data_IF_050360837665
#
_entry.id   IF_050360837665
#
_cell.length_a   1.000
_cell.length_b   1.000
_cell.length_c   1.000
_cell.angle_alpha   90.00
_cell.angle_beta   90.00
_cell.angle_gamma   90.00
#
_symmetry.space_group_name_H-M   'P 1'
#
loop_
_entity.id
_entity.type
_entity.pdbx_description
1 polymer ?
#
# COMPACT_ATOMS: atom_id res chain seq x y z
N UNK A 1 -76.34 -6.79 24.71
CA UNK A 1 -76.31 -7.73 23.82
C UNK A 1 -76.76 -7.83 22.59
N UNK A 2 -76.15 -7.75 21.46
CA UNK A 2 -74.57 -8.52 21.39
C UNK A 2 -73.44 -8.06 20.52
N UNK A 3 -72.70 -7.87 21.05
CA UNK A 3 -70.94 -7.73 20.45
C UNK A 3 -70.96 -8.16 18.50
N UNK A 4 -70.86 -7.92 18.00
CA UNK A 4 -69.80 -8.48 16.70
C UNK A 4 -68.92 -7.35 16.29
N UNK A 5 -67.51 -7.40 16.96
CA UNK A 5 -66.55 -7.18 16.92
C UNK A 5 -65.52 -7.77 15.85
N UNK A 6 -65.64 -7.69 14.70
CA UNK A 6 -65.04 -7.74 13.25
C UNK A 6 -63.53 -6.78 12.85
N UNK A 7 -63.06 -6.55 14.49
CA UNK A 7 -61.34 -6.28 14.15
C UNK A 7 -61.00 -6.82 13.69
N UNK A 8 -60.71 -7.10 12.11
CA UNK A 8 -59.68 -7.71 11.25
C UNK A 8 -58.52 -6.52 11.63
N UNK A 9 -57.47 -6.72 12.13
CA UNK A 9 -56.30 -6.71 12.70
C UNK A 9 -55.62 -7.19 11.44
N UNK A 10 -55.89 -6.36 10.31
CA UNK A 10 -54.87 -6.30 8.99
C UNK A 10 -53.29 -5.80 9.31
N UNK A 11 -52.74 -6.51 10.06
CA UNK A 11 -51.33 -6.12 10.04
C UNK A 11 -50.86 -5.77 9.02
N UNK A 12 -50.34 -4.46 8.44
CA UNK A 12 -49.67 -3.71 7.44
C UNK A 12 -48.51 -4.20 7.94
N UNK A 13 -48.51 -5.47 7.04
CA UNK A 13 -46.54 -5.79 7.04
C UNK A 13 -46.39 -4.42 5.69
N UNK A 14 -45.81 -3.47 6.12
CA UNK A 14 -45.32 -2.95 5.64
C UNK A 14 -44.10 -3.89 4.75
N UNK A 15 -44.67 -4.24 3.49
CA UNK A 15 -43.63 -4.52 2.43
C UNK A 15 -42.64 -3.24 1.87
N UNK A 16 -41.12 -3.78 2.18
CA UNK A 16 -40.43 -3.25 1.49
C UNK A 16 -40.53 -2.81 0.19
N UNK A 17 -41.60 -2.58 -0.90
CA UNK A 17 -41.35 -2.65 -2.33
C UNK A 17 -40.73 -1.49 -2.87
N UNK A 18 -39.63 -2.30 -3.35
CA UNK A 18 -38.22 -1.92 -4.11
C UNK A 18 -38.59 -1.11 -5.76
N UNK A 19 -38.77 0.06 -5.51
CA UNK A 19 -38.80 0.99 -6.57
C UNK A 19 -37.57 1.28 -7.49
N UNK A 20 -36.83 0.69 -8.14
CA UNK A 20 -36.17 0.94 -9.12
C UNK A 20 -35.18 1.86 -9.32
N UNK A 21 -36.61 2.88 -9.79
CA UNK A 21 -36.26 4.52 -10.35
C UNK A 21 -36.05 5.04 -9.35
N UNK A 22 -36.45 5.36 -8.03
CA UNK A 22 -36.15 5.68 -6.52
C UNK A 22 -35.15 5.33 -6.39
N UNK A 23 -34.67 3.65 -6.58
CA UNK A 23 -33.27 3.36 -6.30
C UNK A 23 -31.95 3.66 -6.95
N UNK A 24 -32.15 4.01 -8.71
CA UNK A 24 -31.40 4.46 -9.34
C UNK A 24 -30.61 6.18 -8.87
N UNK A 25 -31.89 6.84 -9.18
CA UNK A 25 -31.90 8.31 -8.61
C UNK A 25 -31.19 8.83 -7.37
N UNK A 26 -31.18 8.32 -6.26
CA UNK A 26 -30.51 8.08 -5.06
C UNK A 26 -29.04 7.76 -5.28
N UNK A 27 -29.00 6.39 -6.05
CA UNK A 27 -27.56 6.10 -6.60
C UNK A 27 -27.02 7.02 -7.50
N UNK A 28 -27.76 8.15 -8.19
CA UNK A 28 -26.74 8.89 -8.64
C UNK A 28 -26.62 10.21 -8.12
N UNK A 29 -27.25 10.46 -7.25
CA UNK A 29 -27.41 11.42 -6.55
C UNK A 29 -26.25 11.84 -5.26
N UNK A 30 -25.94 10.24 -4.83
CA UNK A 30 -25.01 10.10 -4.03
C UNK A 30 -23.69 9.95 -4.65
N UNK A 31 -23.74 9.82 -5.73
CA UNK A 31 -22.48 9.30 -6.60
C UNK A 31 -22.00 10.80 -7.40
N UNK A 32 -22.77 11.99 -7.80
CA UNK A 32 -22.68 13.36 -7.78
C UNK A 32 -21.71 13.84 -6.50
N UNK A 33 -22.80 13.43 -5.41
CA UNK A 33 -22.09 14.03 -4.03
C UNK A 33 -20.64 13.50 -4.20
N UNK A 34 -20.15 12.03 -4.49
CA UNK A 34 -18.99 12.24 -4.01
C UNK A 34 -17.90 11.86 -5.27
N UNK A 35 -18.33 12.47 -6.01
CA UNK A 35 -17.46 12.18 -7.59
C UNK A 35 -16.01 12.22 -7.15
N UNK A 36 -15.66 13.46 -6.67
CA UNK A 36 -13.85 13.35 -6.42
C UNK A 36 -13.60 12.52 -5.78
N UNK A 37 -14.13 11.99 -4.51
CA UNK A 37 -13.94 11.09 -3.80
C UNK A 37 -13.53 9.78 -4.83
N UNK A 38 -14.59 9.19 -5.37
CA UNK A 38 -14.65 8.34 -6.34
C UNK A 38 -13.81 8.27 -8.07
N UNK A 39 -13.69 9.11 -8.20
CA UNK A 39 -12.41 9.66 -9.27
C UNK A 39 -10.87 9.46 -8.66
N UNK A 40 -10.73 10.09 -7.07
CA UNK A 40 -9.57 9.85 -6.74
C UNK A 40 -9.36 8.08 -6.48
N UNK A 41 -10.64 7.51 -6.01
CA UNK A 41 -9.84 5.87 -5.64
C UNK A 41 -10.05 5.45 -7.19
N UNK A 42 -10.56 5.37 -8.22
CA UNK A 42 -10.20 4.86 -9.84
C UNK A 42 -9.05 5.00 -10.22
N UNK A 43 -8.23 6.49 -9.89
CA UNK A 43 -7.11 6.85 -10.47
C UNK A 43 -6.12 6.11 -9.76
N UNK A 44 -6.30 6.11 -8.35
CA UNK A 44 -5.42 5.33 -7.33
C UNK A 44 -5.17 3.93 -7.57
N UNK A 45 -6.54 3.39 -8.18
CA UNK A 45 -6.89 1.69 -7.89
C UNK A 45 -6.03 1.48 -9.76
N UNK A 46 -6.23 2.14 -10.59
CA UNK A 46 -5.49 1.96 -12.14
C UNK A 46 -4.05 2.18 -11.71
N UNK A 47 -3.86 3.66 -10.81
CA UNK A 47 -2.30 3.66 -10.57
C UNK A 47 -1.82 2.12 -10.00
N UNK A 48 -2.15 1.49 -8.57
CA UNK A 48 -2.04 0.01 -8.23
C UNK A 48 -1.92 -0.69 -8.94
N UNK A 49 -3.11 -1.05 -9.85
CA UNK A 49 -3.13 -2.05 -10.71
C UNK A 49 -1.65 -2.47 -11.71
N UNK A 50 -1.30 -0.85 -12.62
CA UNK A 50 -0.37 -0.62 -13.25
C UNK A 50 0.86 -0.85 -12.57
N UNK A 51 0.95 -0.50 -11.24
CA UNK A 51 2.53 -1.04 -10.52
C UNK A 51 2.80 -2.63 -10.19
N UNK A 52 1.57 -3.45 -9.55
CA UNK A 52 1.20 -4.43 -9.59
C UNK A 52 1.60 -5.45 -11.08
N UNK A 53 1.21 -4.77 -11.80
CA UNK A 53 1.57 -5.61 -13.22
C UNK A 53 3.06 -5.37 -13.88
N UNK A 54 3.67 -4.37 -13.11
CA UNK A 54 5.25 -4.08 -13.57
C UNK A 54 6.21 -4.78 -12.89
N UNK A 55 5.20 -5.12 -11.57
CA UNK A 55 6.52 -5.41 -10.56
C UNK A 55 7.02 -7.00 -10.87
N UNK A 56 5.47 -7.87 -11.43
CA UNK A 56 5.45 -9.25 -11.57
C UNK A 56 6.54 -9.41 -13.10
N UNK A 57 6.96 -8.29 -13.56
CA UNK A 57 7.55 -8.60 -15.13
C UNK A 57 8.95 -7.48 -15.02
N UNK A 58 9.12 -6.99 -13.90
CA UNK A 58 10.53 -6.25 -13.93
C UNK A 58 11.14 -7.05 -12.52
N UNK A 59 12.57 -7.39 -13.11
CA UNK A 59 13.54 -7.93 -11.77
C UNK A 59 13.49 -6.77 -10.87
N UNK A 60 14.91 -7.02 -10.00
CA UNK A 60 15.18 -5.85 -8.94
C UNK A 60 16.13 -4.89 -9.12
N UNK A 61 15.71 -3.74 -8.76
CA UNK A 61 17.02 -2.14 -9.06
C UNK A 61 18.16 -2.70 -7.83
N UNK A 62 18.90 -1.88 -8.34
CA UNK A 62 20.62 -1.75 -7.29
C UNK A 62 19.90 -1.18 -5.93
N UNK A 63 19.21 -0.97 -5.06
CA UNK A 63 18.83 -0.44 -4.47
C UNK A 63 18.28 -1.55 -3.26
N UNK A 64 17.23 -2.16 -4.23
CA UNK A 64 16.23 -3.56 -3.87
C UNK A 64 17.40 -4.82 -3.40
N UNK A 65 18.49 -4.80 -3.95
CA UNK A 65 19.82 -6.25 -3.73
C UNK A 65 19.80 -5.64 -2.05
N UNK A 66 19.93 -4.66 -1.53
CA UNK A 66 20.52 -4.04 -0.63
C UNK A 66 19.68 -3.89 0.55
N UNK A 67 18.62 -3.06 0.54
CA UNK A 67 17.46 -2.94 0.83
C UNK A 67 16.22 -3.93 1.48
N UNK A 68 15.69 -5.05 0.93
CA UNK A 68 15.38 -6.04 0.80
C UNK A 68 15.84 -6.90 2.23
N UNK A 69 17.37 -7.49 2.04
CA UNK A 69 17.96 -8.15 2.87
C UNK A 69 17.75 -7.43 4.15
N UNK A 70 18.29 -6.16 4.16
CA UNK A 70 18.41 -5.30 5.13
C UNK A 70 17.26 -5.39 5.62
N UNK A 71 16.21 -5.03 5.46
CA UNK A 71 14.53 -5.06 5.74
C UNK A 71 14.17 -6.30 6.93
N UNK A 72 14.48 -7.25 5.93
CA UNK A 72 14.38 -8.54 6.44
C UNK A 72 15.12 -8.83 7.98
N UNK A 73 16.50 -8.52 7.94
CA UNK A 73 17.54 -8.56 9.11
C UNK A 73 16.68 -7.54 10.04
N UNK A 74 16.42 -6.66 9.63
CA UNK A 74 15.85 -5.71 10.91
C UNK A 74 15.05 -5.90 11.72
N UNK A 75 13.91 -6.53 10.65
CA UNK A 75 12.82 -6.97 11.38
C UNK A 75 12.90 -8.31 12.14
N UNK A 76 13.71 -9.28 11.71
CA UNK A 76 14.30 -10.42 12.57
C UNK A 76 15.19 -10.44 13.58
N UNK A 77 15.54 -9.85 13.47
CA UNK A 77 17.29 -9.25 14.65
C UNK A 77 17.31 -8.27 15.29
N UNK A 78 16.29 -7.48 15.20
CA UNK A 78 16.17 -6.04 16.14
C UNK A 78 17.21 -5.56 15.93
N UNK A 79 17.83 -5.62 14.92
CA UNK A 79 19.30 -4.47 15.03
C UNK A 79 19.40 -4.17 13.72
N UNK A 80 19.74 -2.62 13.97
CA UNK A 80 19.64 -1.38 12.80
C UNK A 80 20.76 -0.96 11.99
N UNK A 81 21.95 -1.39 12.31
CA UNK A 81 23.43 -1.65 12.15
C UNK A 81 23.48 -1.79 10.67
N UNK A 82 23.07 -2.88 10.00
CA UNK A 82 22.91 -3.10 8.35
C UNK A 82 22.40 -2.32 7.46
N UNK A 83 22.70 -1.43 6.71
CA UNK A 83 22.43 -0.34 6.05
C UNK A 83 21.65 0.67 7.10
N UNK A 84 22.66 1.42 7.49
CA UNK A 84 21.62 2.53 8.45
C UNK A 84 22.30 4.08 7.91
N UNK A 85 22.26 3.85 7.12
CA UNK A 85 22.15 5.52 6.32
C UNK A 85 20.76 6.23 5.93
N UNK A 86 19.96 5.28 6.58
CA UNK A 86 18.23 5.87 6.10
C UNK A 86 17.70 5.16 7.26
N UNK A 87 16.46 5.60 8.02
CA UNK A 87 15.41 5.38 9.20
C UNK A 87 15.20 4.14 8.94
N UNK A 88 15.27 3.11 9.91
CA UNK A 88 14.98 1.38 9.46
C UNK A 88 13.41 1.21 9.32
N UNK A 89 12.63 2.29 9.43
CA UNK A 89 11.31 1.91 9.76
C UNK A 89 10.87 1.83 7.97
N UNK A 90 11.31 2.72 7.50
CA UNK A 90 11.55 3.01 5.79
C UNK A 90 11.43 1.36 4.66
N UNK A 91 12.62 0.62 5.87
CA UNK A 91 12.62 -0.59 4.74
C UNK A 91 11.91 -1.74 5.83
N UNK A 92 11.43 -1.98 7.32
CA UNK A 92 10.85 -2.54 7.57
C UNK A 92 9.28 -3.05 7.23
N UNK A 93 8.61 -1.80 6.96
CA UNK A 93 7.59 -1.99 6.19
C UNK A 93 7.71 -3.06 4.82
N UNK A 94 8.54 -3.04 4.22
CA UNK A 94 8.81 -3.66 3.08
C UNK A 94 8.89 -5.50 3.30
N UNK A 95 9.18 -5.34 4.55
CA UNK A 95 9.53 -6.90 4.90
C UNK A 95 8.38 -7.59 6.01
N UNK A 96 7.24 -6.93 5.77
CA UNK A 96 6.02 -7.45 6.52
C UNK A 96 5.69 -8.54 5.84
N UNK A 97 5.65 -8.85 4.46
CA UNK A 97 5.56 -10.04 3.63
C UNK A 97 6.06 -11.08 4.27
N UNK A 98 7.38 -10.84 4.73
CA UNK A 98 8.11 -12.17 5.27
C UNK A 98 8.10 -13.03 6.00
N UNK A 99 7.10 -12.29 7.36
CA UNK A 99 7.07 -12.99 8.52
C UNK A 99 5.99 -14.39 7.64
N UNK A 100 5.57 -14.28 7.18
CA UNK A 100 4.63 -15.31 5.93
C UNK A 100 5.54 -16.48 5.28
N UNK A 101 6.22 -15.37 4.34
CA UNK A 101 7.12 -16.34 3.71
C UNK A 101 8.06 -16.86 4.04
N UNK A 102 9.16 -16.37 5.24
CA UNK A 102 10.04 -17.00 5.95
C UNK A 102 11.62 -17.18 4.81
N UNK A 103 12.24 -16.38 4.61
CA UNK A 103 13.06 -16.74 3.95
C UNK A 103 14.15 -17.45 4.40
N UNK A 104 15.18 -18.73 3.55
CA UNK A 104 15.56 -19.77 3.89
C UNK A 104 17.08 -18.43 4.56
N UNK A 105 17.16 -18.01 5.76
CA UNK A 105 18.59 -17.64 6.39
C UNK A 105 18.54 -18.21 7.44
N UNK A 106 20.28 -18.17 8.12
CA UNK A 106 20.80 -18.11 9.11
C UNK A 106 19.79 -17.50 10.08
N UNK A 107 19.85 -17.92 11.70
CA UNK A 107 18.97 -17.29 12.36
C UNK A 107 19.80 -15.91 13.12
N UNK A 108 19.15 -14.74 13.65
CA UNK A 108 20.12 -13.84 13.73
C UNK A 108 21.21 -14.03 14.47
N UNK A 109 21.43 -14.50 16.00
CA UNK A 109 21.98 -15.23 16.51
C UNK A 109 23.52 -16.23 16.00
N UNK A 110 23.47 -16.45 14.67
CA UNK A 110 24.55 -17.19 14.09
C UNK A 110 24.93 -16.31 13.04
N UNK A 111 24.81 -14.98 12.60
CA UNK A 111 25.37 -14.25 12.32
C UNK A 111 26.34 -13.08 12.90
N UNK A 112 27.83 -14.04 12.51
CA UNK A 112 28.90 -14.00 13.06
C UNK A 112 29.99 -12.14 12.82
N UNK A 113 29.43 -11.82 11.62
CA UNK A 113 30.08 -10.68 11.67
C UNK A 113 29.63 -9.25 11.54
N UNK A 114 30.36 -8.44 12.21
CA UNK A 114 29.65 -7.15 12.85
C UNK A 114 29.03 -6.24 11.30
N UNK A 115 27.52 -6.16 11.58
CA UNK A 115 26.84 -5.42 11.04
C UNK A 115 27.63 -3.77 11.09
N UNK A 116 28.40 -3.59 9.57
CA UNK A 116 28.97 -2.22 9.87
C UNK A 116 29.82 -1.95 8.70
N UNK A 117 30.66 -3.18 8.35
CA UNK A 117 31.97 -3.15 7.69
C UNK A 117 31.25 -3.15 5.58
N UNK A 118 31.70 -2.15 5.01
CA UNK A 118 31.06 -2.37 3.87
C UNK A 118 31.58 -3.87 3.42
N UNK A 119 32.33 -4.49 3.81
CA UNK A 119 32.60 -5.69 2.83
C UNK A 119 31.74 -7.37 3.89
N UNK A 120 31.51 -6.67 4.92
CA UNK A 120 30.35 -7.63 5.67
C UNK A 120 29.14 -7.27 5.21
N UNK A 121 28.66 -5.83 4.64
CA UNK A 121 27.66 -5.09 4.11
C UNK A 121 26.76 -6.12 2.96
N UNK A 122 27.93 -6.09 1.92
CA UNK A 122 28.16 -6.96 0.55
C UNK A 122 27.66 -8.65 0.66
N UNK A 123 28.85 -9.06 1.80
CA UNK A 123 29.01 -10.51 2.00
C UNK A 123 27.36 -11.35 2.70
N UNK A 124 26.95 -10.84 3.38
CA UNK A 124 25.04 -10.52 3.59
C UNK A 124 24.12 -10.65 3.01
N UNK A 125 24.60 -9.54 1.79
CA UNK A 125 23.34 -9.56 0.69
C UNK A 125 23.45 -10.19 -0.41
N UNK A 126 24.70 -10.93 -0.35
CA UNK A 126 25.32 -12.03 -1.98
C UNK A 126 24.79 -13.06 -0.81
N UNK A 127 24.65 -13.39 0.21
CA UNK A 127 24.22 -14.71 0.85
C UNK A 127 23.07 -15.00 1.06
N UNK A 128 22.60 -13.84 0.91
CA UNK A 128 20.86 -13.74 1.01
C UNK A 128 20.22 -14.40 -0.39
N UNK A 129 20.75 -13.74 -1.03
CA UNK A 129 20.25 -14.11 -2.75
C UNK A 129 20.63 -15.44 -3.13
N UNK A 130 21.54 -15.96 -2.52
CA UNK A 130 21.84 -17.15 -3.00
C UNK A 130 21.14 -18.21 -2.35
N UNK A 131 21.46 -18.06 -1.14
CA UNK A 131 20.52 -18.88 -0.07
C UNK A 131 18.91 -19.25 -0.28
N UNK A 132 18.87 -17.65 -1.15
CA UNK A 132 17.51 -17.94 -1.71
C UNK A 132 16.85 -17.71 -3.34
N UNK A 133 17.89 -18.10 -3.76
CA UNK A 133 17.96 -18.50 -5.66
C UNK A 133 16.31 -18.89 -5.80
N UNK A 134 16.11 -20.27 -5.28
CA UNK A 134 14.85 -20.97 -5.60
C UNK A 134 12.96 -20.45 -5.35
N UNK A 135 13.44 -18.79 -4.58
CA UNK A 135 12.51 -18.20 -4.08
C UNK A 135 12.51 -16.35 -4.49
N UNK A 136 13.10 -16.37 -5.24
CA UNK A 136 14.48 -15.08 -5.80
C UNK A 136 12.62 -14.31 -6.26
N UNK A 137 11.72 -14.37 -7.27
CA UNK A 137 10.42 -13.75 -7.78
C UNK A 137 9.64 -13.75 -6.56
N UNK A 138 9.16 -14.27 -5.66
CA UNK A 138 8.84 -14.52 -4.48
C UNK A 138 9.20 -13.23 -3.65
N UNK A 139 10.44 -13.25 -3.40
CA UNK A 139 11.30 -12.55 -2.42
C UNK A 139 11.94 -10.91 -3.36
N UNK A 140 11.20 -11.00 -4.41
CA UNK A 140 11.26 -10.12 -5.27
C UNK A 140 10.09 -8.73 -5.36
N UNK A 141 9.25 -10.04 -5.48
CA UNK A 141 8.06 -9.18 -5.53
C UNK A 141 6.76 -8.53 -4.28
N UNK A 142 6.95 -9.28 -3.19
CA UNK A 142 5.88 -9.64 -2.16
C UNK A 142 6.42 -8.14 -1.26
N UNK A 143 8.11 -7.66 -1.04
CA UNK A 143 8.38 -6.73 -0.72
C UNK A 143 8.23 -5.18 -1.21
N UNK A 144 7.68 -5.17 -2.68
CA UNK A 144 6.91 -4.15 -3.63
C UNK A 144 5.63 -4.24 -3.10
N UNK A 145 4.65 -4.60 -2.63
CA UNK A 145 3.11 -4.58 -2.17
C UNK A 145 3.17 -3.71 -1.15
N UNK A 146 3.92 -3.70 -0.14
CA UNK A 146 3.87 -2.91 1.09
C UNK A 146 4.26 -1.24 0.53
N UNK A 147 5.16 -1.25 -0.72
CA UNK A 147 5.73 0.17 -1.05
C UNK A 147 4.32 0.87 -1.95
N UNK A 148 3.85 0.18 -2.95
CA UNK A 148 3.02 0.30 -3.13
C UNK A 148 1.41 0.90 -2.63
N UNK A 149 1.71 0.00 -1.52
CA UNK A 149 0.23 0.82 -0.35
C UNK A 149 0.77 1.66 0.23
N UNK A 150 1.82 2.53 0.59
CA UNK A 150 2.60 3.39 1.17
C UNK A 150 2.29 4.65 0.10
N UNK A 151 2.65 4.52 -2.03
CA UNK A 151 2.49 5.04 -2.43
C UNK A 151 0.91 5.83 -2.81
N UNK A 152 0.03 4.42 -2.49
CA UNK A 152 -1.58 4.91 -2.36
C UNK A 152 -1.93 5.85 -1.34
N UNK A 153 -1.11 5.37 -0.19
CA UNK A 153 -1.63 6.39 1.50
C UNK A 153 -1.11 7.64 0.52
N UNK A 154 0.00 8.32 0.44
CA UNK A 154 0.59 9.04 -0.07
C UNK A 154 -0.46 10.27 -1.35
N UNK A 155 -1.04 9.28 -1.85
CA UNK A 155 -1.85 9.52 -2.96
C UNK A 155 -3.46 11.04 -2.40
N UNK A 156 -3.49 9.59 -1.12
CA UNK A 156 -4.68 9.97 -0.66
C UNK A 156 -4.92 11.37 0.51
N UNK A 157 -3.18 11.41 0.88
CA UNK A 157 -2.61 12.18 1.73
C UNK A 157 -2.90 13.92 0.68
N UNK A 158 -2.07 13.42 -0.66
CA UNK A 158 -2.53 14.74 -1.84
C UNK A 158 -3.65 15.04 -2.09
N UNK A 159 -4.83 14.40 -2.19
CA UNK A 159 -5.84 14.06 -2.26
C UNK A 159 -6.57 15.14 -1.04
N UNK A 160 -6.49 15.11 0.11
CA UNK A 160 -6.71 15.62 1.14
C UNK A 160 -6.35 16.95 1.04
N UNK A 161 -5.11 17.07 1.39
CA UNK A 161 -4.80 18.49 1.40
C UNK A 161 -4.99 19.22 0.14
N UNK A 162 -4.58 19.00 -1.21
CA UNK A 162 -5.18 19.68 -2.02
C UNK A 162 -6.73 20.04 -1.72
N UNK A 163 -7.75 19.53 -1.69
CA UNK A 163 -9.26 19.78 -1.45
C UNK A 163 -9.76 20.31 -0.05
N UNK A 164 -8.64 20.87 0.49
CA UNK A 164 -8.54 21.43 1.85
C UNK A 164 -8.02 23.20 1.40
N UNK A 165 -6.99 23.54 0.61
CA UNK A 165 -6.72 23.98 0.19
C UNK A 165 -7.26 24.65 -1.19
N UNK A 166 -7.92 24.09 -2.16
CA UNK A 166 -8.22 24.40 -3.33
C UNK A 166 -9.44 23.90 -3.84
N UNK A 167 -10.18 22.62 -3.13
CA UNK A 167 -11.96 22.24 -3.48
C UNK A 167 -10.97 20.77 -4.21
N UNK A 168 -12.59 20.37 -3.98
CA UNK A 168 -12.45 19.03 -4.57
C UNK A 168 -12.09 18.70 -6.35
N UNK A 169 -11.97 20.01 -7.02
CA UNK A 169 -11.31 19.66 -8.67
C UNK A 169 -9.92 19.82 -8.63
N UNK A 170 -9.75 20.12 -7.77
CA UNK A 170 -8.17 20.93 -8.08
C UNK A 170 -7.49 19.28 -6.90
N UNK A 171 -7.92 18.88 -6.21
CA UNK A 171 -7.73 17.86 -5.34
C UNK A 171 -7.66 16.28 -6.52
N UNK A 172 -8.49 16.15 -6.83
CA UNK A 172 -8.89 15.26 -8.01
C UNK A 172 -7.29 15.55 -9.46
N UNK A 173 -7.26 16.69 -9.62
CA UNK A 173 -6.13 17.20 -10.35
C UNK A 173 -4.81 16.83 -10.04
N UNK A 174 -4.73 17.07 -8.80
CA UNK A 174 -3.52 16.85 -8.38
C UNK A 174 -3.29 15.42 -7.89
N UNK A 175 -4.41 14.45 -7.44
CA UNK A 175 -3.96 12.95 -7.33
C UNK A 175 -3.95 12.41 -8.83
N UNK A 176 -4.39 13.43 -10.21
CA UNK A 176 -4.40 12.55 -11.53
C UNK A 176 -2.72 13.03 -12.12
N UNK A 177 -2.04 14.30 -11.73
CA UNK A 177 -0.93 14.58 -12.32
C UNK A 177 -0.02 13.15 -11.20
N UNK A 178 -0.27 13.46 -9.73
CA UNK A 178 0.63 12.47 -9.22
C UNK A 178 0.77 11.09 -9.64
N UNK A 179 -0.32 10.62 -10.01
CA UNK A 179 -0.97 9.04 -10.43
C UNK A 179 -0.46 8.44 -11.87
N UNK A 180 0.02 9.50 -12.53
CA UNK A 180 0.57 9.89 -13.64
C UNK A 180 1.92 10.03 -13.94
N UNK A 181 2.93 10.57 -13.44
CA UNK A 181 3.96 10.78 -12.94
C UNK A 181 4.82 9.83 -13.43
N UNK A 182 5.66 9.80 -14.19
CA UNK A 182 6.65 8.89 -14.57
C UNK A 182 7.79 8.60 -13.26
N UNK A 183 8.41 9.39 -12.74
CA UNK A 183 9.35 9.32 -11.47
C UNK A 183 8.35 8.69 -10.22
N UNK A 184 7.19 8.65 -9.91
CA UNK A 184 6.10 8.25 -8.70
C UNK A 184 6.12 6.81 -9.24
N UNK A 185 5.31 6.55 -10.61
CA UNK A 185 5.21 5.37 -11.07
C UNK A 185 6.67 4.42 -11.21
N UNK A 186 7.63 4.85 -11.15
CA UNK A 186 8.87 4.44 -11.06
C UNK A 186 9.61 3.94 -9.46
N UNK A 187 9.21 5.36 -8.98
CA UNK A 187 10.01 4.93 -7.50
C UNK A 187 8.86 4.32 -6.36
N UNK A 188 7.50 4.60 -6.82
CA UNK A 188 6.25 4.20 -6.16
C UNK A 188 5.98 2.63 -5.70
N UNK A 189 6.83 1.64 -6.43
CA UNK A 189 6.93 0.07 -6.41
C UNK A 189 7.90 -0.60 -5.97
N UNK A 190 9.05 0.21 -5.62
CA UNK A 190 10.27 -0.20 -5.47
C UNK A 190 10.87 0.00 -4.09
N UNK A 191 11.18 -1.00 -3.77
CA UNK A 191 11.66 -0.87 -2.01
C UNK A 191 13.10 -0.03 -2.39
N UNK A 192 12.91 0.98 -1.18
CA UNK A 192 13.70 2.18 -0.89
C UNK A 192 12.56 3.33 -0.37
N UNK A 193 13.81 4.31 -0.35
CA UNK A 193 12.97 5.82 0.92
C UNK A 193 12.40 6.88 0.72
N UNK A 194 12.67 6.99 -0.64
CA UNK A 194 11.87 8.11 -0.99
C UNK A 194 10.56 8.56 -0.86
N UNK A 195 9.52 7.02 -1.29
CA UNK A 195 7.84 7.23 -1.01
C UNK A 195 7.78 7.45 0.42
N UNK A 196 8.46 6.32 0.96
CA UNK A 196 8.22 6.55 2.95
C UNK A 196 8.62 7.87 3.32
N UNK A 197 9.59 8.57 2.78
CA UNK A 197 9.77 9.91 3.13
C UNK A 197 8.97 11.39 2.91
N UNK A 198 8.03 11.15 1.66
CA UNK A 198 7.44 12.11 0.92
C UNK A 198 6.29 11.75 1.75
N UNK A 199 5.73 10.50 2.19
CA UNK A 199 4.87 10.14 3.04
C UNK A 199 4.96 10.63 4.90
N UNK A 200 6.08 10.36 5.03
CA UNK A 200 6.32 10.79 6.24
C UNK A 200 6.40 12.15 6.91
N UNK A 201 6.69 13.25 5.47
CA UNK A 201 6.79 14.62 5.07
C UNK A 201 5.26 15.28 5.38
N UNK A 202 4.52 14.53 4.44
CA UNK A 202 3.04 14.81 4.04
C UNK A 202 2.21 15.09 5.17
N UNK A 203 2.52 13.60 5.96
CA UNK A 203 1.38 13.10 7.27
C UNK A 203 1.59 14.32 8.26
N UNK A 204 2.33 15.02 8.39
CA UNK A 204 1.91 15.89 9.36
C UNK A 204 1.54 17.26 8.99
N UNK A 205 0.82 17.74 8.00
CA UNK A 205 0.56 18.87 7.06
C UNK A 205 -0.73 18.54 6.84
#
# INVERSE_FOLDING_TARGET
>A
MDESLSQNSATERAYLVFEPRRAISSIRSWARRHAAELMCAGLLAGMSWQMLAVISRKSITIDEIVMIPAAYYHLVAGNFQLVNEHPPLSKIVSATPFLFIQPNEARPDQITAPPGSSNAKWAYHTSFWENNRARFDSLSFWPRVPMIFLTVLLGLLIFRFARQLFGARAAVLAVALFSLEPTVLAHGRVVQTDIPAAFGYLLFF
#
